data_IF_884073786381
#
_entry.id   IF_884073786381
#
_cell.length_a   1.000
_cell.length_b   1.000
_cell.length_c   1.000
_cell.angle_alpha   90.00
_cell.angle_beta   90.00
_cell.angle_gamma   90.00
#
_symmetry.space_group_name_H-M   'P 1'
#
loop_
_entity.id
_entity.type
_entity.pdbx_description
1 polymer ?
#
# COMPACT_ATOMS: atom_id res chain seq x y z
N UNK A 1 3.75 1.93 -19.00
CA UNK A 1 2.76 1.38 -17.94
C UNK A 1 3.97 0.77 -17.04
N UNK A 2 4.41 1.20 -16.08
CA UNK A 2 5.91 0.62 -14.89
C UNK A 2 5.02 0.27 -13.63
N UNK A 3 5.46 -0.87 -13.47
CA UNK A 3 5.22 -1.46 -12.02
C UNK A 3 6.52 -1.51 -10.84
N UNK A 4 6.24 -1.14 -10.15
CA UNK A 4 7.27 -0.57 -8.97
C UNK A 4 6.58 -1.24 -7.33
N UNK A 5 7.43 -2.25 -6.76
CA UNK A 5 7.20 -2.51 -5.18
C UNK A 5 7.57 -1.43 -4.36
N UNK A 6 6.41 -0.90 -3.72
CA UNK A 6 6.84 0.32 -2.29
C UNK A 6 7.22 -0.72 -1.22
N UNK A 7 8.60 -0.41 -0.77
CA UNK A 7 9.04 -0.12 0.63
C UNK A 7 8.81 0.64 1.72
N UNK A 8 8.96 0.11 2.69
CA UNK A 8 8.74 1.48 3.60
C UNK A 8 9.49 0.78 5.32
N UNK A 9 9.98 1.40 5.72
CA UNK A 9 10.69 1.34 7.12
C UNK A 9 9.67 0.59 7.99
N UNK A 10 10.44 -0.43 8.50
CA UNK A 10 9.15 -0.78 9.86
C UNK A 10 9.64 -0.29 10.89
N UNK A 11 8.95 0.07 11.57
CA UNK A 11 9.20 1.04 13.08
C UNK A 11 9.75 -0.43 14.66
N UNK A 12 9.43 -1.21 14.17
CA UNK A 12 10.00 -2.17 15.36
C UNK A 12 11.36 -3.04 14.84
N UNK A 13 11.75 -3.09 13.76
CA UNK A 13 12.80 -3.77 13.07
C UNK A 13 13.64 -2.76 12.41
N UNK A 14 13.12 -1.58 11.35
CA UNK A 14 13.94 -1.04 11.04
C UNK A 14 14.53 -1.87 9.62
N UNK A 15 14.14 -2.82 9.43
CA UNK A 15 13.90 -3.47 7.70
C UNK A 15 13.16 -2.39 6.90
N UNK A 16 13.76 -2.82 5.61
CA UNK A 16 12.42 -2.41 4.63
C UNK A 16 11.22 -3.58 4.40
N UNK A 17 10.04 -3.43 4.39
CA UNK A 17 9.13 -4.39 4.35
C UNK A 17 8.12 -3.44 3.10
N UNK A 18 7.79 -4.44 2.48
CA UNK A 18 6.68 -4.42 1.42
C UNK A 18 5.27 -4.45 1.99
N UNK A 19 4.01 -3.80 2.45
CA UNK A 19 3.06 -4.77 2.73
C UNK A 19 2.20 -5.61 1.69
N UNK A 20 2.06 -6.38 2.45
CA UNK A 20 1.22 -7.89 1.82
C UNK A 20 -0.22 -8.41 2.28
N UNK A 21 -1.21 -8.46 1.67
CA UNK A 21 -2.15 -9.23 1.74
C UNK A 21 -2.19 -10.56 1.92
N UNK A 22 -2.35 -11.17 3.11
CA UNK A 22 -2.08 -12.70 2.98
C UNK A 22 -3.61 -13.28 2.67
N UNK A 23 -4.90 -12.88 3.41
CA UNK A 23 -5.89 -13.51 3.08
C UNK A 23 -6.94 -11.84 2.46
N UNK A 24 -8.00 -12.10 1.84
CA UNK A 24 -8.74 -11.03 1.89
C UNK A 24 -9.52 -10.95 2.93
N UNK A 25 -9.88 -9.74 3.49
CA UNK A 25 -10.66 -9.28 4.83
C UNK A 25 -12.70 -9.59 4.61
N UNK A 26 -12.45 -10.59 5.89
CA UNK A 26 -13.89 -10.81 5.97
C UNK A 26 -14.70 -9.99 6.78
N UNK A 27 -15.71 -9.72 5.94
CA UNK A 27 -16.54 -8.67 6.36
C UNK A 27 -17.43 -9.42 6.43
N UNK A 28 -18.88 -9.08 7.96
CA UNK A 28 -19.91 -9.62 8.24
C UNK A 28 -20.88 -8.51 8.80
N UNK A 29 -21.95 -9.09 8.82
CA UNK A 29 -22.62 -7.40 9.80
C UNK A 29 -23.78 -8.56 10.92
N UNK A 30 -23.92 -7.69 12.11
CA UNK A 30 -24.81 -7.95 13.18
C UNK A 30 -26.13 -7.67 12.91
N UNK A 31 -26.98 -8.59 12.80
CA UNK A 31 -28.33 -7.81 12.05
C UNK A 31 -29.13 -7.86 13.85
N UNK A 32 -29.80 -6.80 13.97
CA UNK A 32 -30.20 -6.58 14.99
C UNK A 32 -31.33 -7.04 15.30
N UNK A 33 -32.40 -7.81 14.27
CA UNK A 33 -33.56 -8.44 14.97
C UNK A 33 -33.64 -9.93 15.25
N UNK A 34 -32.36 -10.71 14.67
CA UNK A 34 -32.37 -11.77 14.45
C UNK A 34 -30.57 -12.02 13.89
N UNK A 35 -29.70 -13.58 14.33
CA UNK A 35 -28.63 -13.91 14.24
C UNK A 35 -28.31 -14.29 12.52
N UNK A 36 -27.70 -13.58 12.01
CA UNK A 36 -27.48 -13.66 10.62
C UNK A 36 -25.91 -14.20 10.48
N UNK A 37 -25.66 -15.41 9.96
CA UNK A 37 -24.17 -16.14 10.26
C UNK A 37 -23.41 -15.69 8.94
N UNK A 38 -23.55 -14.72 7.78
CA UNK A 38 -23.45 -14.70 6.48
C UNK A 38 -21.73 -13.70 6.23
N UNK A 39 -20.93 -13.85 6.06
CA UNK A 39 -19.58 -13.22 5.65
C UNK A 39 -19.40 -12.88 4.32
N UNK A 40 -18.67 -12.39 3.77
CA UNK A 40 -18.01 -11.90 2.49
C UNK A 40 -17.00 -11.33 2.69
N UNK A 41 -15.90 -12.51 1.68
CA UNK A 41 -14.74 -12.15 1.62
C UNK A 41 -13.89 -11.01 0.63
N UNK A 42 -13.16 -9.72 0.93
CA UNK A 42 -12.83 -8.47 0.12
C UNK A 42 -11.82 -8.28 0.24
N UNK A 43 -10.55 -8.37 -0.93
CA UNK A 43 -9.68 -7.61 -0.71
C UNK A 43 -9.31 -6.10 -0.62
N UNK A 44 -8.60 -5.87 0.31
CA UNK A 44 -8.49 -4.41 0.33
C UNK A 44 -7.85 -3.70 -0.72
N UNK A 45 -8.14 -2.64 -1.36
CA UNK A 45 -7.67 -1.41 -1.97
C UNK A 45 -6.62 -1.53 -1.79
N UNK A 46 -5.19 -1.09 -2.53
CA UNK A 46 -3.66 -0.54 -2.28
C UNK A 46 -4.21 0.35 -1.25
N UNK A 47 -4.33 1.15 -1.36
CA UNK A 47 -4.65 2.66 -0.37
C UNK A 47 -5.14 2.53 1.39
N UNK A 48 -6.05 1.39 0.93
CA UNK A 48 -6.58 1.06 2.08
C UNK A 48 -5.94 -0.12 2.99
N UNK A 49 -5.03 -1.05 2.18
CA UNK A 49 -3.77 -1.90 2.67
C UNK A 49 -2.66 -0.65 3.27
N UNK A 50 -2.69 -0.05 2.49
CA UNK A 50 -1.31 1.22 3.06
C UNK A 50 -2.13 1.71 4.31
N UNK A 51 -3.36 2.08 4.47
CA UNK A 51 -3.74 2.47 5.85
C UNK A 51 -3.50 1.90 6.75
N UNK A 52 -3.58 0.37 6.55
CA UNK A 52 -3.33 -0.73 8.03
C UNK A 52 -1.94 -0.45 8.65
N UNK A 53 -1.08 -0.42 7.69
CA UNK A 53 0.38 -0.32 7.86
C UNK A 53 0.34 1.04 9.29
N UNK A 54 -0.76 1.50 9.20
CA UNK A 54 -0.13 2.80 10.33
C UNK A 54 0.36 2.30 11.43
N UNK A 55 1.08 2.82 12.40
CA UNK A 55 2.05 2.84 13.40
C UNK A 55 3.12 1.20 13.22
N UNK A 56 2.91 0.82 12.07
CA UNK A 56 4.09 -0.19 11.74
C UNK A 56 5.34 0.03 10.96
N UNK A 57 4.71 1.54 10.52
CA UNK A 57 6.02 1.83 9.62
C UNK A 57 6.46 3.40 10.44
N UNK A 58 7.33 4.27 10.02
CA UNK A 58 8.17 4.86 10.54
C UNK A 58 7.32 6.58 9.84
N UNK A 59 6.92 6.24 8.69
CA UNK A 59 6.25 7.39 7.61
C UNK A 59 4.91 7.54 7.82
N UNK A 60 4.69 8.75 8.20
CA UNK A 60 3.25 8.86 7.76
C UNK A 60 2.43 8.26 6.60
N UNK A 61 2.06 7.19 6.44
CA UNK A 61 1.10 6.43 5.30
C UNK A 61 0.52 7.64 4.50
N UNK A 62 -0.65 8.27 5.22
CA UNK A 62 -1.68 9.13 4.64
C UNK A 62 -0.40 9.80 3.54
N UNK A 63 0.51 10.59 3.85
CA UNK A 63 1.38 11.13 3.23
C UNK A 63 2.18 11.00 1.53
N UNK A 64 2.37 9.27 2.43
CA UNK A 64 3.12 8.52 1.25
C UNK A 64 2.03 8.01 0.19
N UNK A 65 0.86 8.06 0.77
CA UNK A 65 -1.20 7.49 -0.71
C UNK A 65 -0.78 8.90 -1.30
N UNK A 66 -0.61 10.45 -0.91
CA UNK A 66 -0.95 11.30 -1.03
C UNK A 66 0.60 11.52 -2.61
N UNK A 67 1.94 11.17 -2.14
CA UNK A 67 2.58 11.39 -3.00
C UNK A 67 2.69 10.24 -3.79
N UNK A 68 2.24 9.30 -3.50
CA UNK A 68 1.88 8.38 -4.69
C UNK A 68 0.53 8.54 -5.59
N UNK A 69 0.13 9.19 -5.38
CA UNK A 69 -1.67 9.47 -6.15
C UNK A 69 -1.21 10.57 -7.15
N UNK A 70 -0.30 11.08 -6.87
CA UNK A 70 0.47 12.40 -7.78
C UNK A 70 1.03 11.83 -9.21
N UNK A 71 1.33 10.43 -9.03
CA UNK A 71 2.24 10.17 -10.22
C UNK A 71 2.05 8.97 -10.53
N UNK A 72 0.99 7.95 -9.82
CA UNK A 72 0.97 6.59 -9.87
C UNK A 72 -0.67 6.55 -9.13
N UNK A 73 -0.68 5.65 -8.88
CA UNK A 73 -1.77 3.99 -8.36
C UNK A 73 -1.61 3.18 -8.02
N UNK A 74 -1.48 3.26 -6.31
CA UNK A 74 -1.77 1.99 -5.44
C UNK A 74 -2.60 1.03 -5.99
N UNK A 75 -2.43 -0.65 -6.31
CA UNK A 75 -3.16 -1.47 -6.20
C UNK A 75 -2.24 -2.53 -5.95
N UNK A 76 -3.19 -3.71 -5.76
CA UNK A 76 -3.05 -5.02 -5.42
C UNK A 76 -2.47 -6.50 -6.41
N UNK A 77 -1.14 -6.93 -6.98
CA UNK A 77 -0.95 -7.33 -7.89
C UNK A 77 -1.23 -8.93 -7.15
N UNK A 78 -1.93 -10.02 -8.22
CA UNK A 78 -2.70 -11.10 -8.18
C UNK A 78 -3.05 -11.37 -6.64
N UNK A 79 -3.90 -10.06 -5.93
CA UNK A 79 -4.65 -9.96 -5.14
C UNK A 79 -4.23 -9.95 -3.73
N UNK A 80 -2.69 -9.65 -3.75
CA UNK A 80 -1.73 -9.67 -2.45
C UNK A 80 -0.87 -8.92 -2.64
N UNK A 81 0.22 -8.73 -3.72
CA UNK A 81 1.29 -7.66 -3.13
C UNK A 81 0.73 -5.91 -3.64
N UNK A 82 1.02 -5.29 -2.84
CA UNK A 82 1.46 -3.71 -2.62
C UNK A 82 2.11 -3.10 -4.13
N UNK A 83 1.52 -2.94 -5.25
CA UNK A 83 2.57 -2.31 -6.40
C UNK A 83 1.91 -0.85 -6.44
N UNK A 84 2.85 0.14 -6.80
CA UNK A 84 2.91 1.22 -7.56
C UNK A 84 2.71 1.22 -9.18
N UNK A 85 1.31 1.38 -9.91
CA UNK A 85 1.55 1.38 -11.45
C UNK A 85 1.90 2.63 -11.48
N UNK A 86 2.62 3.39 -12.46
CA UNK A 86 2.66 4.49 -13.24
C UNK A 86 2.90 4.44 -14.87
N UNK A 87 2.41 5.33 -15.37
CA UNK A 87 2.68 5.45 -17.03
C UNK A 87 3.74 5.34 -17.64
N UNK A 88 4.63 6.26 -16.91
CA UNK A 88 5.92 5.86 -17.91
C UNK A 88 7.02 6.82 -17.05
N UNK A 89 8.80 6.19 -17.41
CA UNK A 89 9.32 6.50 -16.89
C UNK A 89 9.67 7.85 -16.08
N UNK A 90 9.29 9.00 -16.66
CA UNK A 90 9.17 10.01 -15.86
C UNK A 90 8.64 10.14 -14.61
N UNK A 91 6.74 9.65 -13.94
CA UNK A 91 6.73 9.30 -13.67
C UNK A 91 7.15 8.44 -12.10
N UNK A 92 7.99 7.54 -12.72
CA UNK A 92 8.62 6.65 -11.74
C UNK A 92 10.11 7.90 -11.16
N UNK A 93 10.43 8.10 -12.02
CA UNK A 93 11.86 9.26 -11.35
C UNK A 93 11.28 10.12 -10.61
N UNK A 94 9.77 10.85 -11.19
CA UNK A 94 9.51 11.98 -10.01
C UNK A 94 8.89 11.20 -8.73
N UNK A 95 8.21 10.37 -8.73
CA UNK A 95 8.22 9.52 -7.32
C UNK A 95 9.15 8.97 -6.91
N UNK A 96 10.14 8.24 -7.65
CA UNK A 96 11.15 8.00 -6.90
C UNK A 96 11.89 8.99 -5.88
N UNK A 97 11.97 10.44 -6.53
CA UNK A 97 12.99 11.41 -6.20
C UNK A 97 12.25 11.89 -5.08
N UNK A 98 10.54 12.25 -5.08
CA UNK A 98 9.71 13.01 -4.30
C UNK A 98 9.76 12.35 -3.05
N UNK A 99 9.43 10.61 -2.75
CA UNK A 99 9.75 9.81 -2.02
C UNK A 99 11.56 10.12 -1.01
N UNK A 100 12.19 9.98 -1.82
CA UNK A 100 13.60 10.25 -0.94
C UNK A 100 13.10 11.54 -0.32
N UNK A 101 13.31 12.27 -1.27
CA UNK A 101 13.00 13.62 -0.39
C UNK A 101 12.44 14.38 0.58
N UNK A 102 11.13 13.49 0.86
CA UNK A 102 10.01 13.57 1.82
C UNK A 102 10.38 12.73 2.91
N UNK A 103 10.53 11.65 3.13
CA UNK A 103 10.66 10.19 3.48
C UNK A 103 12.13 10.27 4.05
N UNK A 104 13.04 10.06 3.61
CA UNK A 104 14.65 10.50 3.35
C UNK A 104 15.10 9.11 3.92
N UNK A 105 15.17 8.04 2.84
CA UNK A 105 15.27 6.57 2.69
C UNK A 105 14.44 5.68 3.33
N UNK A 106 12.97 6.29 4.48
CA UNK A 106 12.12 5.64 5.14
C UNK A 106 10.91 5.00 4.37
N UNK A 107 10.94 5.34 3.09
CA UNK A 107 10.01 5.16 1.93
C UNK A 107 10.33 4.86 0.45
N UNK A 108 10.65 3.96 -0.55
CA UNK A 108 11.63 3.76 -1.43
C UNK A 108 10.95 2.68 -2.28
N UNK A 109 10.89 2.55 -4.10
CA UNK A 109 10.46 2.00 -4.66
C UNK A 109 11.28 1.08 -5.38
N UNK A 110 11.23 -0.17 -5.66
CA UNK A 110 11.85 -0.59 -6.53
C UNK A 110 11.11 -1.49 -7.84
N UNK A 111 11.79 -1.28 -8.89
CA UNK A 111 10.91 -1.28 -10.41
C UNK A 111 11.08 -3.28 -10.57
N UNK A 112 9.72 -3.74 -10.56
CA UNK A 112 9.41 -5.52 -11.21
C UNK A 112 9.78 -5.48 -12.63
N UNK A 113 8.96 -4.23 -13.17
CA UNK A 113 8.96 -4.50 -14.99
C UNK A 113 8.51 -2.72 -15.54
#
# INVERSE_FOLDING_TARGET
MIRAKLWLRCAAMHDPVAPVLVQPAIIGWDAKKRKVDLTIERPFKGDELLLRMKGWVTTDVQKVIETVKKHGFLKLLDERELVVEMEDEQDFANLSRELQELFAGEADLERIF
#
